data_IF_749614569916
#
_entry.id   IF_749614569916
#
_cell.length_a   1.000
_cell.length_b   1.000
_cell.length_c   1.000
_cell.angle_alpha   90.00
_cell.angle_beta   90.00
_cell.angle_gamma   90.00
#
_symmetry.space_group_name_H-M   'P 1'
#
loop_
_entity.id
_entity.type
_entity.pdbx_description
1 polymer ?
#
# COMPACT_ATOMS: atom_id res chain seq x y z
N UNK A 1 -33.13 -21.37 -28.05
CA UNK A 1 -31.99 -21.88 -27.85
C UNK A 1 -30.94 -20.89 -28.55
N UNK A 2 -30.31 -19.95 -27.07
CA UNK A 2 -29.42 -18.74 -27.11
C UNK A 2 -28.56 -19.30 -27.07
N UNK A 3 -27.43 -19.45 -27.89
CA UNK A 3 -25.59 -19.22 -27.83
C UNK A 3 -25.15 -18.24 -27.06
N UNK A 4 -25.30 -18.46 -25.73
CA UNK A 4 -24.14 -17.73 -25.20
C UNK A 4 -22.90 -18.02 -25.61
N UNK A 5 -22.14 -17.16 -26.76
CA UNK A 5 -20.82 -16.80 -27.11
C UNK A 5 -20.33 -16.63 -26.00
N UNK A 6 -19.27 -17.07 -25.12
CA UNK A 6 -18.40 -17.51 -24.11
C UNK A 6 -17.05 -16.81 -24.73
N UNK A 7 -16.86 -15.61 -24.09
CA UNK A 7 -16.11 -14.47 -24.45
C UNK A 7 -14.67 -14.82 -23.88
N UNK A 8 -13.96 -15.22 -24.56
CA UNK A 8 -12.57 -15.92 -24.04
C UNK A 8 -12.22 -14.78 -22.99
N UNK A 9 -11.73 -14.86 -22.11
CA UNK A 9 -11.17 -14.23 -21.11
C UNK A 9 -9.69 -13.94 -21.41
N UNK A 10 -9.41 -12.37 -21.25
CA UNK A 10 -7.97 -12.37 -21.90
C UNK A 10 -7.20 -12.24 -20.65
N UNK A 11 -6.53 -13.39 -20.41
CA UNK A 11 -5.73 -13.82 -19.30
C UNK A 11 -4.29 -12.90 -19.16
N UNK A 12 -3.69 -12.08 -19.99
CA UNK A 12 -3.13 -11.34 -19.98
C UNK A 12 -3.77 -9.95 -19.73
N UNK A 13 -4.84 -9.54 -20.34
CA UNK A 13 -5.47 -8.65 -19.36
C UNK A 13 -5.57 -8.63 -17.93
N UNK A 14 -6.33 -9.83 -17.19
CA UNK A 14 -6.69 -10.13 -15.60
C UNK A 14 -4.63 -9.90 -15.05
N UNK A 15 -4.12 -10.74 -16.05
CA UNK A 15 -2.87 -10.57 -14.95
C UNK A 15 -2.10 -9.15 -14.78
N UNK A 16 -2.41 -8.26 -15.70
CA UNK A 16 -1.83 -6.96 -15.66
C UNK A 16 -2.59 -6.24 -15.05
N UNK A 17 -4.17 -6.46 -15.01
CA UNK A 17 -5.19 -5.41 -14.19
C UNK A 17 -4.24 -5.94 -12.72
N UNK A 18 -4.56 -7.19 -11.96
CA UNK A 18 -3.75 -7.97 -10.59
C UNK A 18 -2.60 -7.56 -10.75
N UNK A 19 -1.91 -7.23 -11.47
CA UNK A 19 -0.67 -6.91 -11.24
C UNK A 19 -0.73 -5.31 -10.61
N UNK A 20 -1.29 -4.89 -11.46
CA UNK A 20 -1.65 -3.33 -11.16
C UNK A 20 -1.99 -3.10 -9.70
N UNK A 21 -2.83 -3.76 -9.31
CA UNK A 21 -3.78 -3.83 -8.18
C UNK A 21 -2.55 -4.49 -6.78
N UNK A 22 -1.67 -4.85 -7.36
CA UNK A 22 -0.40 -5.56 -6.37
C UNK A 22 0.45 -4.87 -5.86
N UNK A 23 0.35 -3.60 -6.65
CA UNK A 23 1.41 -2.45 -6.32
C UNK A 23 0.91 -1.73 -5.02
N UNK A 24 -0.50 -1.97 -4.85
CA UNK A 24 -0.90 -1.41 -3.64
C UNK A 24 -0.10 -2.09 -2.18
N UNK A 25 0.22 -3.40 -2.42
CA UNK A 25 1.07 -4.29 -1.15
C UNK A 25 2.36 -4.01 -1.68
N UNK A 26 2.61 -4.36 -2.79
CA UNK A 26 4.21 -3.42 -2.97
C UNK A 26 4.85 -2.56 -1.99
N UNK A 27 3.57 -1.22 -2.18
CA UNK A 27 3.69 0.11 -1.28
C UNK A 27 3.49 -0.06 -0.09
N UNK A 28 2.81 -1.17 0.46
CA UNK A 28 2.72 -1.61 1.81
C UNK A 28 4.04 -1.97 2.76
N UNK A 29 4.66 -3.09 1.59
CA UNK A 29 5.90 -3.56 1.90
C UNK A 29 7.06 -2.44 2.16
N UNK A 30 7.21 -1.73 1.07
CA UNK A 30 8.24 -0.38 0.76
C UNK A 30 8.24 0.07 2.00
N UNK A 31 7.14 0.79 2.11
CA UNK A 31 6.79 2.03 3.21
C UNK A 31 6.96 1.24 4.78
N UNK A 32 6.63 -0.08 4.90
CA UNK A 32 6.93 -0.17 6.24
C UNK A 32 8.18 -0.56 6.26
N UNK A 33 9.21 -0.89 5.50
CA UNK A 33 10.82 -0.95 5.25
C UNK A 33 11.65 -0.21 5.75
N UNK A 34 11.47 0.96 4.68
CA UNK A 34 12.05 2.02 4.38
C UNK A 34 12.53 3.01 5.69
N UNK A 35 11.77 2.86 6.32
CA UNK A 35 11.94 3.85 7.59
C UNK A 35 12.91 3.17 8.22
N UNK A 36 13.33 2.04 8.12
CA UNK A 36 14.34 1.06 9.35
C UNK A 36 15.78 1.74 8.74
N UNK A 37 16.13 1.81 7.45
CA UNK A 37 17.57 2.67 7.26
C UNK A 37 17.08 4.08 7.52
N UNK A 38 15.91 4.77 7.13
CA UNK A 38 15.87 6.37 7.57
C UNK A 38 15.93 6.79 8.88
N UNK A 39 15.84 5.85 10.28
CA UNK A 39 15.26 6.42 11.68
C UNK A 39 17.13 6.65 12.33
N UNK A 40 18.09 6.55 12.03
CA UNK A 40 19.09 7.15 12.73
C UNK A 40 19.43 9.12 11.43
N UNK A 41 19.26 8.75 10.21
CA UNK A 41 18.88 10.06 9.85
C UNK A 41 18.34 10.95 10.06
N UNK A 42 16.77 10.58 9.91
CA UNK A 42 16.02 11.32 11.20
C UNK A 42 16.03 12.03 12.28
N UNK A 43 16.92 11.33 13.12
CA UNK A 43 17.12 11.47 14.64
C UNK A 43 17.99 12.60 14.69
N UNK A 44 18.99 12.36 13.59
CA UNK A 44 19.76 13.64 13.36
C UNK A 44 19.40 15.09 12.56
N UNK A 45 18.65 14.24 11.89
CA UNK A 45 18.21 15.70 10.77
C UNK A 45 16.69 16.53 11.89
N UNK A 46 16.37 15.73 12.23
CA UNK A 46 15.67 16.77 13.88
C UNK A 46 15.60 16.75 14.92
N UNK A 47 16.76 16.44 15.67
CA UNK A 47 17.56 16.00 16.91
C UNK A 47 16.49 15.68 17.61
N UNK A 48 15.66 14.71 16.84
CA UNK A 48 14.33 13.71 17.39
C UNK A 48 15.28 12.92 18.33
N UNK A 49 14.35 12.62 19.98
CA UNK A 49 14.77 11.47 20.74
C UNK A 49 14.01 10.10 19.97
N UNK A 50 14.84 8.84 21.21
CA UNK A 50 14.33 7.87 20.52
C UNK A 50 12.73 7.12 20.33
N UNK A 51 12.08 8.14 21.65
CA UNK A 51 10.73 8.15 21.30
C UNK A 51 10.15 8.35 20.33
N UNK A 52 10.26 9.84 19.75
CA UNK A 52 9.77 10.26 18.83
C UNK A 52 9.85 9.69 17.41
N UNK A 53 11.17 8.87 17.23
CA UNK A 53 11.16 8.40 15.76
C UNK A 53 10.43 6.63 16.41
N UNK A 54 10.37 6.37 17.03
CA UNK A 54 9.28 5.21 17.58
C UNK A 54 8.55 5.42 17.24
N UNK A 55 7.75 6.81 17.77
CA UNK A 55 6.31 7.01 17.41
C UNK A 55 6.32 7.44 15.94
N UNK A 56 7.14 7.76 15.09
CA UNK A 56 7.05 7.61 13.36
C UNK A 56 6.94 6.58 12.88
N UNK A 57 7.50 5.57 13.57
CA UNK A 57 7.03 3.90 13.09
C UNK A 57 6.04 3.40 13.69
N UNK A 58 5.43 3.68 14.93
CA UNK A 58 4.46 2.63 15.24
C UNK A 58 3.09 3.81 14.95
N UNK A 59 2.80 4.91 14.91
CA UNK A 59 1.76 5.52 14.54
C UNK A 59 1.31 5.67 12.80
N UNK A 60 2.44 5.24 11.92
CA UNK A 60 2.07 4.99 10.47
C UNK A 60 1.38 3.57 10.74
N UNK A 61 2.02 2.45 11.38
CA UNK A 61 1.35 1.12 11.87
C UNK A 61 -0.01 1.33 11.65
N UNK A 62 -0.12 2.47 12.96
CA UNK A 62 -1.95 2.15 13.88
C UNK A 62 -2.69 3.49 12.32
N UNK A 63 -2.02 4.16 11.91
CA UNK A 63 -2.68 4.49 10.44
C UNK A 63 -2.85 3.57 9.75
N UNK A 64 -2.58 2.75 9.43
CA UNK A 64 -2.57 1.92 8.54
C UNK A 64 -3.60 0.77 9.03
N UNK A 65 -3.85 0.45 10.12
CA UNK A 65 -4.83 -0.46 10.51
C UNK A 65 -6.24 0.13 10.71
N UNK A 66 -6.25 1.87 10.87
CA UNK A 66 -7.52 2.42 10.70
C UNK A 66 -7.70 2.78 9.51
N UNK A 67 -7.20 2.68 8.50
CA UNK A 67 -6.48 2.73 6.74
C UNK A 67 -7.63 1.21 6.68
N UNK A 68 -7.05 0.21 6.70
CA UNK A 68 -7.49 -1.23 6.51
C UNK A 68 -9.03 -1.22 7.22
N UNK A 69 -9.36 -0.71 8.30
CA UNK A 69 -10.61 -1.26 8.65
C UNK A 69 -11.81 -0.66 8.41
N UNK A 70 -11.60 1.19 7.94
CA UNK A 70 -12.91 1.51 7.09
C UNK A 70 -12.47 1.03 5.46
N UNK A 71 -11.76 0.49 4.85
CA UNK A 71 -11.58 0.62 3.55
C UNK A 71 -12.47 -0.48 2.67
N UNK A 72 -12.82 -1.48 3.48
CA UNK A 72 -14.00 -3.00 3.53
C UNK A 72 -15.16 -1.54 2.85
N UNK A 73 -15.73 -1.30 3.88
CA UNK A 73 -16.86 0.04 3.58
C UNK A 73 -17.17 0.74 2.06
N UNK A 74 -16.12 1.63 2.61
CA UNK A 74 -15.75 2.43 1.44
C UNK A 74 -15.81 1.69 -0.24
N UNK A 75 -14.93 0.95 -0.19
CA UNK A 75 -14.82 0.49 -1.32
C UNK A 75 -16.12 -0.03 -1.90
N UNK A 76 -16.71 -0.76 -1.15
CA UNK A 76 -18.08 -1.75 -1.57
C UNK A 76 -19.31 -0.07 -1.46
N UNK A 77 -19.41 0.54 -0.92
CA UNK A 77 -20.02 1.69 -1.44
C UNK A 77 -19.58 2.87 -2.58
N UNK A 78 -18.30 3.18 -2.53
CA UNK A 78 -17.62 3.85 -4.04
C UNK A 78 -17.23 2.91 -5.34
N UNK A 79 -16.82 1.89 -5.25
CA UNK A 79 -16.59 1.03 -5.92
C UNK A 79 -14.63 0.65 -5.61
N UNK A 80 -13.89 -0.05 -5.91
CA UNK A 80 -12.70 -1.17 -5.73
C UNK A 80 -11.42 0.16 -5.94
N UNK A 81 -11.95 0.02 -7.66
CA UNK A 81 -10.89 1.02 -8.32
C UNK A 81 -10.64 2.02 -7.90
N UNK A 82 -11.47 3.07 -7.49
CA UNK A 82 -12.28 4.42 -7.21
C UNK A 82 -11.22 4.46 -5.58
N UNK A 83 -11.64 3.39 -4.63
CA UNK A 83 -11.06 3.81 -3.31
C UNK A 83 -9.50 3.30 -3.23
N UNK A 84 -8.99 2.63 -4.45
CA UNK A 84 -7.74 2.46 -4.51
C UNK A 84 -6.91 3.34 -4.69
N UNK A 85 -7.54 4.32 -5.98
CA UNK A 85 -7.15 5.92 -6.59
C UNK A 85 -6.88 6.91 -5.49
N UNK A 86 -7.89 6.62 -4.72
CA UNK A 86 -8.36 7.73 -3.67
C UNK A 86 -7.18 7.41 -2.52
N UNK A 87 -6.62 6.30 -2.18
CA UNK A 87 -5.57 5.78 -1.43
C UNK A 87 -4.03 6.26 -2.23
N UNK A 88 -4.13 5.81 -3.69
CA UNK A 88 -2.57 6.00 -4.26
C UNK A 88 -2.64 7.49 -4.33
N UNK A 89 -3.54 8.39 -4.01
CA UNK A 89 -3.85 10.16 -4.17
C UNK A 89 -3.17 10.51 -2.41
N UNK A 90 -3.54 10.01 -1.88
CA UNK A 90 -3.66 10.32 -0.43
C UNK A 90 -2.03 9.90 -0.31
N UNK A 91 -1.76 8.80 -0.55
CA UNK A 91 -0.02 8.04 -0.18
C UNK A 91 0.88 9.36 -1.35
N UNK A 92 0.63 9.37 -2.29
CA UNK A 92 1.72 10.62 -3.17
C UNK A 92 1.72 11.67 -2.18
N UNK A 93 0.22 12.70 -1.88
CA UNK A 93 0.21 13.63 -0.90
C UNK A 93 1.47 13.67 0.35
N UNK A 94 0.77 12.30 1.25
CA UNK A 94 1.79 11.83 2.12
C UNK A 94 3.46 11.60 1.98
N UNK A 95 3.39 11.15 0.53
CA UNK A 95 5.29 10.86 0.66
C UNK A 95 5.98 12.07 -0.30
N UNK A 96 5.21 13.15 -0.57
CA UNK A 96 5.84 14.68 -0.83
C UNK A 96 5.73 15.28 0.69
N UNK A 97 4.24 15.16 0.92
CA UNK A 97 4.89 16.08 2.33
C UNK A 97 5.68 15.32 3.40
N UNK A 98 6.34 13.96 3.60
CA UNK A 98 7.16 13.34 3.96
C UNK A 98 8.65 13.58 3.70
N UNK A 99 9.06 14.07 2.53
CA UNK A 99 10.30 14.65 1.86
C UNK A 99 10.45 15.98 2.32
N UNK A 100 9.31 16.42 2.73
CA UNK A 100 9.73 17.93 2.63
C UNK A 100 9.14 18.83 3.96
N UNK A 101 9.29 17.85 4.89
CA UNK A 101 8.97 17.74 6.56
C UNK A 101 10.05 18.67 7.24
N UNK A 102 8.81 19.84 8.27
CA UNK A 102 10.21 20.76 8.49
C UNK A 102 10.59 20.91 10.56
N UNK A 103 9.75 19.13 10.58
CA UNK A 103 9.99 19.08 12.24
C UNK A 103 9.98 17.77 12.20
N UNK A 104 9.80 16.73 13.14
CA UNK A 104 9.56 15.23 13.22
C UNK A 104 8.13 15.41 13.55
N UNK A 105 7.11 16.01 14.03
CA UNK A 105 5.58 15.93 14.64
C UNK A 105 4.65 16.24 13.27
N UNK A 106 5.46 16.76 12.10
CA UNK A 106 5.44 16.79 10.22
C UNK A 106 5.27 16.07 9.83
N UNK A 107 6.69 15.42 10.35
CA UNK A 107 6.96 14.07 9.66
C UNK A 107 6.09 12.86 9.79
N UNK A 108 5.72 12.90 11.49
CA UNK A 108 5.01 12.07 11.69
C UNK A 108 3.19 11.85 11.42
N UNK A 109 2.99 13.05 10.91
CA UNK A 109 1.41 13.89 10.48
C UNK A 109 1.47 12.94 9.07
N UNK A 110 2.63 13.25 8.37
CA UNK A 110 2.57 12.93 6.86
C UNK A 110 2.69 11.10 6.93
N UNK A 111 3.62 10.30 7.67
CA UNK A 111 3.77 9.35 7.83
C UNK A 111 1.92 8.57 8.64
N UNK A 112 1.54 9.34 9.47
CA UNK A 112 -0.43 8.82 9.96
C UNK A 112 -0.98 8.57 8.36
N UNK A 113 -0.73 9.80 7.38
CA UNK A 113 -1.68 9.97 6.60
C UNK A 113 -1.13 9.22 5.62
N UNK A 114 0.01 8.71 5.17
CA UNK A 114 0.60 7.78 4.23
C UNK A 114 -0.17 6.12 4.83
N UNK A 115 0.44 5.72 6.19
CA UNK A 115 -0.10 4.70 6.72
C UNK A 115 -1.69 4.51 6.39
N UNK A 116 -2.62 5.07 6.97
CA UNK A 116 -3.85 5.22 6.35
C UNK A 116 -4.08 5.14 5.04
N UNK A 117 -3.51 5.82 3.62
CA UNK A 117 -3.93 5.33 2.82
C UNK A 117 -3.22 3.91 2.20
N UNK A 118 -1.85 3.67 2.73
CA UNK A 118 -1.38 2.16 2.35
C UNK A 118 -2.25 1.47 2.60
N UNK A 119 -2.61 1.33 3.77
CA UNK A 119 -3.47 -0.09 5.18
C UNK A 119 -5.08 -0.46 3.99
N UNK A 120 -5.34 0.88 3.61
CA UNK A 120 -6.74 0.95 2.94
C UNK A 120 -6.44 0.43 1.73
N UNK A 121 -5.33 0.90 0.72
CA UNK A 121 -5.13 0.00 -0.60
C UNK A 121 -4.28 -1.59 -0.32
N UNK A 122 -4.13 -2.03 0.87
CA UNK A 122 -3.41 -3.19 0.85
C UNK A 122 -4.77 -4.17 1.23
N UNK A 123 -5.78 -4.03 2.10
CA UNK A 123 -6.93 -4.53 2.12
C UNK A 123 -7.95 -4.80 0.63
N UNK A 124 -7.96 -3.46 -0.14
CA UNK A 124 -8.78 -3.44 -1.24
C UNK A 124 -8.27 -4.40 -2.33
N UNK A 125 -6.86 -4.03 -2.75
CA UNK A 125 -6.22 -4.42 -3.66
C UNK A 125 -6.35 -6.27 -3.66
N UNK A 126 -6.49 -7.36 -2.93
CA UNK A 126 -6.52 -8.65 -2.84
C UNK A 126 -7.86 -8.92 -2.89
N UNK A 127 -8.79 -8.20 -2.61
CA UNK A 127 -10.46 -8.58 -3.02
C UNK A 127 -10.23 -7.74 -4.13
N UNK A 128 -10.29 -6.83 -4.92
CA UNK A 128 -9.99 -6.73 -6.40
C UNK A 128 -9.33 -7.52 -7.28
N UNK A 129 -8.25 -8.20 -6.72
CA UNK A 129 -8.05 -9.46 -7.12
C UNK A 129 -8.71 -10.41 -7.42
N UNK A 130 -9.18 -10.70 -6.50
CA UNK A 130 -10.42 -11.40 -6.53
C UNK A 130 -11.65 -11.88 -6.84
N UNK A 131 -12.06 -10.72 -7.32
CA UNK A 131 -13.29 -10.56 -8.25
C UNK A 131 -13.34 -10.24 -9.05
N UNK A 132 -11.99 -9.61 -10.15
CA UNK A 132 -11.13 -10.04 -11.14
C UNK A 132 -10.76 -11.28 -11.62
N UNK A 133 -10.61 -12.03 -11.22
CA UNK A 133 -9.65 -13.39 -11.29
C UNK A 133 -10.86 -14.26 -11.63
N UNK A 134 -10.51 -15.25 -13.30
CA UNK A 134 -11.48 -16.44 -13.07
C UNK A 134 -11.16 -17.66 -12.27
N UNK A 135 -11.67 -18.52 -11.77
CA UNK A 135 -12.32 -19.18 -10.93
C UNK A 135 -10.80 -20.32 -10.55
N UNK A 136 -10.51 -20.33 -11.99
CA UNK A 136 -9.07 -21.36 -11.66
C UNK A 136 -7.85 -20.36 -11.29
N UNK A 137 -7.66 -18.99 -11.75
CA UNK A 137 -6.23 -18.18 -11.47
C UNK A 137 -6.45 -17.59 -10.03
N UNK A 138 -7.69 -17.30 -9.80
CA UNK A 138 -7.79 -16.34 -8.22
C UNK A 138 -6.96 -16.88 -7.02
N UNK A 139 -6.39 -18.22 -6.84
CA UNK A 139 -5.26 -18.50 -5.75
C UNK A 139 -4.30 -17.87 -6.19
N UNK A 140 -3.51 -18.36 -7.44
CA UNK A 140 -2.37 -17.30 -8.25
C UNK A 140 -1.95 -15.74 -8.51
N UNK A 141 -3.46 -15.64 -8.07
CA UNK A 141 -3.37 -14.22 -8.66
C UNK A 141 -3.51 -13.38 -7.31
N UNK A 142 -4.00 -14.09 -6.44
CA UNK A 142 -3.82 -13.88 -5.20
C UNK A 142 -2.83 -14.01 -4.26
N UNK A 143 -1.70 -15.02 -4.35
CA UNK A 143 -0.68 -14.69 -3.93
C UNK A 143 0.08 -13.42 -4.95
N UNK A 144 -0.14 -13.06 -5.57
CA UNK A 144 0.48 -11.56 -6.38
C UNK A 144 1.02 -10.36 -5.50
N UNK A 145 -0.11 -10.37 -4.63
CA UNK A 145 -0.15 -9.54 -3.50
C UNK A 145 0.62 -9.52 -2.68
N UNK A 146 0.76 -11.52 -1.85
CA UNK A 146 1.95 -11.24 -1.11
C UNK A 146 3.43 -11.16 -1.64
N UNK A 147 3.52 -11.31 -2.59
CA UNK A 147 4.77 -11.82 -3.33
C UNK A 147 5.38 -10.16 -3.88
N UNK A 148 4.16 -9.07 -3.73
CA UNK A 148 4.24 -7.75 -3.94
C UNK A 148 4.77 -7.05 -2.73
N UNK A 149 3.75 -7.58 -1.44
CA UNK A 149 4.67 -7.31 -0.27
C UNK A 149 5.77 -7.30 -0.25
N UNK A 150 6.58 -8.53 -0.20
CA UNK A 150 7.65 -8.90 -0.04
C UNK A 150 8.78 -8.70 -1.13
N UNK A 151 8.56 -8.04 -2.41
CA UNK A 151 9.17 -7.21 -2.68
C UNK A 151 9.38 -5.89 -2.15
N UNK A 152 8.11 -5.36 -2.02
CA UNK A 152 8.53 -4.18 -1.82
C UNK A 152 9.40 -4.15 -0.13
N UNK A 153 9.13 -4.83 0.72
CA UNK A 153 10.29 -5.26 1.93
C UNK A 153 11.85 -5.00 1.44
N UNK A 154 11.76 -6.25 0.28
CA UNK A 154 13.16 -6.32 -0.34
C UNK A 154 13.64 -4.94 -1.14
N UNK A 155 13.14 -4.49 -1.77
CA UNK A 155 13.68 -3.21 -2.27
C UNK A 155 13.78 -2.42 -1.32
N UNK A 156 13.04 -1.81 -0.22
CA UNK A 156 13.27 -0.55 0.77
C UNK A 156 14.62 -1.38 1.04
N UNK A 157 14.91 -2.18 1.76
CA UNK A 157 15.86 -2.85 2.05
C UNK A 157 17.24 -2.93 1.75
N UNK A 158 17.22 -2.86 0.16
CA UNK A 158 18.48 -2.30 -0.99
C UNK A 158 18.55 -1.39 -1.35
N UNK A 159 17.66 -0.75 -0.91
CA UNK A 159 17.96 1.25 -0.49
C UNK A 159 18.35 1.36 0.36
N UNK A 160 17.68 1.19 1.64
CA UNK A 160 18.60 1.52 3.08
C UNK A 160 20.12 0.79 3.31
N UNK A 161 20.48 0.00 2.21
CA UNK A 161 21.66 -0.77 2.14
C UNK A 161 23.07 0.03 1.64
N UNK A 162 22.25 0.87 0.73
CA UNK A 162 23.19 2.01 0.04
C UNK A 162 22.99 3.30 0.86
#
# INVERSE_FOLDING_TARGET
MTTTTRRKTNNLYVILIAGAAALGGFLFGFDTAVINGAVAALSKAFNATSLLTGLAVSLALLGSAVGAFYAGPIADRYGRVKAMVVASVLFTISAIGSGLAFSIWDFIFWRVLGGIAVGAASVIAPAYIAECSPAHLRGRLGSLQQLAIVVGIFIALLCDYF
#
